data_IF_231248441020
#
_entry.id   IF_231248441020
#
_cell.length_a   1.000
_cell.length_b   1.000
_cell.length_c   1.000
_cell.angle_alpha   90.00
_cell.angle_beta   90.00
_cell.angle_gamma   90.00
#
_symmetry.space_group_name_H-M   'P 1'
#
loop_
_entity.id
_entity.type
_entity.pdbx_description
1 polymer ?
#
# COMPACT_ATOMS: atom_id res chain seq x y z
N UNK A 1 -3.78 3.21 19.46
CA UNK A 1 -4.06 1.76 19.75
C UNK A 1 -4.43 1.22 18.27
N UNK A 2 -4.06 1.19 17.39
CA UNK A 2 -4.35 0.64 16.09
C UNK A 2 -5.83 -0.83 16.59
N UNK A 3 -6.78 -0.62 16.34
CA UNK A 3 -8.13 -1.88 16.45
C UNK A 3 -7.51 -2.73 15.73
N UNK A 4 -7.54 -3.92 16.38
CA UNK A 4 -7.59 -5.61 15.44
C UNK A 4 -8.72 -5.51 14.64
N UNK A 5 -8.63 -5.67 13.90
CA UNK A 5 -10.10 -6.16 12.77
C UNK A 5 -10.15 -8.05 12.65
N UNK A 6 -11.25 -8.07 12.65
CA UNK A 6 -11.21 -10.10 12.60
C UNK A 6 -10.94 -10.10 11.47
N UNK A 7 -10.88 -9.27 10.05
CA UNK A 7 -10.68 -9.32 8.34
C UNK A 7 -10.37 -8.12 7.90
N UNK A 8 -9.25 -8.21 6.67
CA UNK A 8 -8.90 -6.66 6.56
C UNK A 8 -10.40 -5.66 6.22
N UNK A 9 -9.58 -4.60 6.36
CA UNK A 9 -10.64 -3.76 6.22
C UNK A 9 -10.52 -3.58 4.74
N UNK A 10 -9.65 -3.53 3.73
CA UNK A 10 -9.46 -3.04 2.39
C UNK A 10 -8.40 -4.23 2.14
N UNK A 11 -8.83 -5.12 0.86
CA UNK A 11 -7.93 -6.09 -0.14
C UNK A 11 -7.07 -4.99 -1.30
N UNK A 12 -6.32 -5.38 -1.86
CA UNK A 12 -5.45 -4.14 -3.10
C UNK A 12 -4.78 -5.80 -3.81
N UNK A 13 -4.85 -5.53 -4.98
CA UNK A 13 -4.20 -6.68 -5.66
C UNK A 13 -2.80 -5.72 -6.65
N UNK A 14 -2.19 -6.04 -5.60
CA UNK A 14 -0.93 -5.92 -5.23
C UNK A 14 0.32 -6.43 -6.43
N UNK A 15 -0.16 -7.42 -7.76
CA UNK A 15 0.19 -7.68 -8.71
C UNK A 15 -0.22 -6.13 -9.73
N UNK A 16 -0.95 -5.73 -9.44
CA UNK A 16 -2.12 -4.44 -10.55
C UNK A 16 -1.20 -3.05 -9.93
N UNK A 17 -0.71 -3.11 -8.86
CA UNK A 17 -0.07 -1.53 -8.49
C UNK A 17 1.30 -1.68 -9.18
N UNK A 18 1.80 -2.70 -9.40
CA UNK A 18 3.15 -2.09 -10.26
C UNK A 18 2.58 -1.80 -11.50
N UNK A 19 1.76 -1.86 -12.34
CA UNK A 19 0.92 -1.46 -13.66
C UNK A 19 0.57 0.11 -13.05
N UNK A 20 0.82 0.76 -11.96
CA UNK A 20 0.61 1.94 -11.88
C UNK A 20 1.49 3.16 -12.10
N UNK A 21 0.99 3.78 -13.18
CA UNK A 21 2.03 4.63 -13.53
C UNK A 21 1.79 5.95 -12.75
N UNK A 22 3.14 6.93 -12.95
CA UNK A 22 2.90 8.33 -11.87
C UNK A 22 3.22 8.32 -10.71
N UNK A 23 4.17 9.27 -10.35
CA UNK A 23 5.11 9.37 -8.65
C UNK A 23 4.43 10.17 -8.08
N UNK A 24 3.08 11.11 -8.11
CA UNK A 24 1.75 11.41 -7.39
C UNK A 24 0.95 10.03 -6.88
N UNK A 25 0.47 9.24 -7.76
CA UNK A 25 -0.06 7.82 -7.59
C UNK A 25 0.53 7.28 -6.74
N UNK A 26 2.00 6.81 -7.03
CA UNK A 26 2.57 5.65 -5.95
C UNK A 26 3.30 6.54 -4.66
N UNK A 27 3.62 7.73 -5.07
CA UNK A 27 3.55 8.60 -3.32
C UNK A 27 2.20 8.19 -2.81
N UNK A 28 1.03 8.73 -3.18
CA UNK A 28 -0.42 8.85 -2.51
C UNK A 28 -0.33 7.61 -1.92
N UNK A 29 -0.37 6.35 -2.69
CA UNK A 29 -0.56 4.98 -2.18
C UNK A 29 0.40 4.52 -0.71
N UNK A 30 1.84 4.93 -1.28
CA UNK A 30 2.45 4.56 0.09
C UNK A 30 2.21 5.63 0.96
N UNK A 31 1.54 6.52 0.56
CA UNK A 31 1.52 7.75 1.98
C UNK A 31 0.29 6.92 2.88
N UNK A 32 -0.70 6.49 2.02
CA UNK A 32 -1.36 5.72 2.53
C UNK A 32 -1.43 4.47 3.26
N UNK A 33 -0.70 3.36 3.00
CA UNK A 33 -0.43 2.43 3.22
C UNK A 33 0.87 2.34 4.33
N UNK A 34 1.41 3.48 4.57
CA UNK A 34 2.34 3.85 6.25
C UNK A 34 1.52 3.64 7.05
N UNK A 35 0.19 4.56 7.10
CA UNK A 35 -1.09 4.71 8.25
C UNK A 35 -1.80 3.75 8.26
N UNK A 36 -2.12 2.88 7.84
CA UNK A 36 -2.97 1.62 7.52
C UNK A 36 -2.56 0.58 7.12
N UNK A 37 -1.51 0.05 6.92
CA UNK A 37 -0.90 -1.48 6.91
C UNK A 37 -1.07 -2.24 7.34
N UNK A 38 -1.57 -2.50 8.78
CA UNK A 38 -2.26 -3.28 9.63
C UNK A 38 -3.25 -3.25 9.55
N UNK A 39 -4.25 -2.52 9.24
CA UNK A 39 -5.48 -2.50 8.91
C UNK A 39 -5.85 -3.10 7.16
N UNK A 40 -4.73 -4.03 6.61
CA UNK A 40 -4.77 -4.12 5.02
C UNK A 40 -4.22 -5.39 5.06
N UNK A 41 -4.78 -6.31 4.10
CA UNK A 41 -4.28 -7.31 3.37
C UNK A 41 -2.62 -7.24 3.33
N UNK A 42 -2.17 -7.76 3.77
CA UNK A 42 -0.63 -7.86 3.21
C UNK A 42 0.07 -6.35 3.31
N UNK A 43 -0.44 -5.36 4.44
CA UNK A 43 -0.09 -3.92 4.29
C UNK A 43 1.10 -4.18 4.23
N UNK A 44 1.78 -4.21 4.81
CA UNK A 44 3.71 -3.95 4.93
C UNK A 44 4.22 -4.49 3.41
N UNK A 45 3.66 -5.24 2.66
CA UNK A 45 4.22 -5.93 1.30
C UNK A 45 3.65 -4.22 0.47
N UNK A 46 2.45 -4.03 1.05
CA UNK A 46 2.13 -2.79 -0.23
C UNK A 46 2.68 -1.67 0.02
N UNK A 47 2.89 -1.17 1.30
CA UNK A 47 3.89 -0.17 1.31
C UNK A 47 5.43 -0.17 0.54
N UNK A 48 5.56 -1.55 1.06
CA UNK A 48 7.26 -1.38 0.59
C UNK A 48 7.12 -1.53 -1.33
N UNK A 49 6.10 -1.84 -1.88
CA UNK A 49 6.19 -2.19 -3.68
C UNK A 49 5.84 -0.81 -4.00
N UNK A 50 4.79 -0.16 -3.17
CA UNK A 50 4.42 1.27 -3.35
C UNK A 50 6.03 2.86 -3.46
N UNK A 51 6.73 2.39 -2.22
CA UNK A 51 7.77 2.95 -2.39
C UNK A 51 8.85 2.77 -3.26
N UNK A 52 9.13 1.25 -3.66
CA UNK A 52 10.07 0.79 -4.64
C UNK A 52 9.76 1.36 -6.09
N UNK A 53 8.81 1.52 -6.32
CA UNK A 53 7.75 1.77 -7.52
C UNK A 53 7.97 3.16 -8.02
N UNK A 54 7.73 3.79 -7.04
CA UNK A 54 8.06 5.52 -6.35
C UNK A 54 9.80 5.77 -6.60
N UNK A 55 10.58 5.42 -6.23
CA UNK A 55 11.67 5.47 -6.56
C UNK A 55 12.99 5.25 -7.72
N UNK A 56 11.45 4.70 -8.42
CA UNK A 56 12.47 4.03 -9.20
C UNK A 56 12.01 5.42 -10.73
N UNK A 57 10.91 6.00 -10.62
CA UNK A 57 10.18 6.47 -11.24
C UNK A 57 11.30 8.30 -10.82
#
# INVERSE_FOLDING_TARGET
MLVSFPSPVLSVAADVVKDLDGGEALSGLWHIFTKCKDSLQEGERLENISWRLWYRE
#
